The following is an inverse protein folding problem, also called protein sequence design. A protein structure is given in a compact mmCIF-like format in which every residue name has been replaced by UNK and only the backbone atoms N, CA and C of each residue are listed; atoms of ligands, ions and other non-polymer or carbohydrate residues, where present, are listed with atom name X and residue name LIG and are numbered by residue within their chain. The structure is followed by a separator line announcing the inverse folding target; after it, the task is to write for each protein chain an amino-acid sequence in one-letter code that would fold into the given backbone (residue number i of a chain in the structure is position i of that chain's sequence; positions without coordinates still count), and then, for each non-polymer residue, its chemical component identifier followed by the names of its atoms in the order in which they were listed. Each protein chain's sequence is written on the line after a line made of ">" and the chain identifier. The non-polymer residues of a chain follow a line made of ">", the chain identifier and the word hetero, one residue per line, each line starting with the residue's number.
data_IF_693837818127
#
_entry.id   IF_693837818127
#
_cell.length_a   1.000
_cell.length_b   1.000
_cell.length_c   1.000
_cell.angle_alpha   90.00
_cell.angle_beta   90.00
_cell.angle_gamma   90.00
#
_symmetry.space_group_name_H-M   'P 1'
#
loop_
_entity.id
_entity.type
_entity.pdbx_description
1 polymer ?
#
# COMPACT_ATOMS: atom_id res chain seq x y z
N UNK A 1 36.53 -63.49 37.12
CA UNK A 1 35.65 -61.59 37.23
C UNK A 1 36.97 -61.10 36.25
N UNK A 2 36.83 -60.77 35.47
CA UNK A 2 38.13 -60.13 34.01
C UNK A 2 37.39 -59.67 33.00
N UNK A 3 37.08 -58.60 32.46
CA UNK A 3 37.60 -58.20 31.04
C UNK A 3 37.49 -56.49 31.43
N UNK A 4 38.84 -56.17 31.02
CA UNK A 4 39.61 -54.81 30.99
C UNK A 4 38.58 -53.98 30.39
N UNK A 5 38.33 -52.37 30.39
CA UNK A 5 37.93 -51.48 29.64
C UNK A 5 38.77 -51.31 28.45
N UNK A 6 38.14 -51.18 27.31
CA UNK A 6 38.50 -50.80 25.71
C UNK A 6 38.59 -49.27 25.32
N UNK A 7 38.98 -48.27 25.74
CA UNK A 7 39.18 -47.25 25.51
C UNK A 7 39.61 -47.10 24.40
N UNK A 8 38.74 -46.88 23.47
CA UNK A 8 38.37 -46.63 21.80
C UNK A 8 38.90 -45.54 21.31
N UNK A 9 39.84 -45.40 20.84
CA UNK A 9 40.58 -43.79 20.43
C UNK A 9 39.51 -43.62 19.57
N UNK A 10 39.17 -42.30 19.62
CA UNK A 10 38.24 -41.68 18.60
C UNK A 10 39.32 -40.34 17.53
N UNK A 11 39.90 -40.66 16.33
CA UNK A 11 40.52 -40.32 15.53
C UNK A 11 39.73 -39.01 15.56
N UNK A 12 40.42 -37.45 15.13
CA UNK A 12 39.89 -36.19 15.02
C UNK A 12 39.31 -36.54 13.11
N UNK A 13 38.48 -36.22 13.51
CA UNK A 13 38.06 -36.26 11.29
C UNK A 13 38.41 -34.67 11.17
N UNK A 14 38.91 -35.35 9.89
CA UNK A 14 40.00 -34.46 9.17
C UNK A 14 39.11 -33.37 8.24
N UNK A 15 38.50 -31.95 8.72
CA UNK A 15 37.94 -31.54 7.53
C UNK A 15 38.46 -31.26 6.64
N UNK A 16 38.37 -31.72 5.13
CA UNK A 16 38.37 -31.38 4.01
C UNK A 16 37.86 -30.12 3.92
N UNK A 17 38.18 -28.97 3.89
CA UNK A 17 37.81 -27.98 3.03
C UNK A 17 37.72 -27.69 1.47
N UNK A 18 36.96 -28.87 0.96
CA UNK A 18 37.00 -29.18 -0.52
C UNK A 18 37.32 -27.50 -1.29
N UNK A 19 38.12 -27.09 -2.00
CA UNK A 19 38.35 -25.71 -2.42
C UNK A 19 37.11 -25.88 -3.87
N UNK A 20 36.34 -24.92 -4.07
CA UNK A 20 35.47 -24.98 -4.66
C UNK A 20 35.90 -24.64 -6.04
N UNK A 21 36.16 -25.59 -7.49
CA UNK A 21 36.80 -25.07 -8.64
C UNK A 21 36.15 -23.58 -9.05
N UNK A 22 36.95 -23.29 -10.09
CA UNK A 22 36.92 -21.63 -10.37
C UNK A 22 35.86 -21.77 -11.12
N UNK A 23 35.13 -22.97 -11.85
CA UNK A 23 34.00 -23.17 -12.49
C UNK A 23 32.91 -22.68 -11.88
N UNK A 24 32.58 -23.04 -10.44
CA UNK A 24 31.81 -23.27 -9.76
C UNK A 24 31.51 -22.01 -8.81
N UNK A 25 32.89 -21.13 -8.64
CA UNK A 25 32.93 -19.91 -8.03
C UNK A 25 32.12 -18.85 -8.52
N UNK A 26 32.89 -18.87 -10.40
CA UNK A 26 31.94 -18.04 -11.48
C UNK A 26 30.92 -18.15 -12.00
N UNK A 27 30.30 -19.50 -11.35
CA UNK A 27 28.71 -19.61 -11.54
C UNK A 27 28.12 -18.89 -10.48
N UNK A 28 28.24 -19.21 -9.61
CA UNK A 28 28.35 -18.91 -8.17
C UNK A 28 27.54 -16.97 -8.13
N UNK A 29 29.32 -16.49 -8.66
CA UNK A 29 29.07 -15.07 -8.97
C UNK A 29 28.16 -14.32 -9.99
N UNK A 30 27.91 -14.97 -10.68
CA UNK A 30 27.29 -14.82 -11.82
C UNK A 30 25.58 -14.80 -11.34
N UNK A 31 25.45 -15.96 -10.92
CA UNK A 31 23.92 -16.22 -10.42
C UNK A 31 23.31 -15.33 -9.33
N UNK A 32 24.59 -14.86 -8.39
CA UNK A 32 24.26 -13.50 -7.45
C UNK A 32 24.00 -12.31 -8.73
N UNK A 33 24.67 -12.25 -9.19
CA UNK A 33 24.88 -10.51 -10.00
C UNK A 33 23.26 -10.90 -10.98
N UNK A 34 23.06 -11.57 -11.14
CA UNK A 34 21.45 -12.26 -12.23
C UNK A 34 20.28 -11.36 -11.10
N UNK A 35 20.62 -12.58 -10.00
CA UNK A 35 19.36 -12.40 -9.09
C UNK A 35 19.50 -10.83 -8.51
N UNK A 36 20.78 -10.39 -7.71
CA UNK A 36 20.84 -9.05 -7.56
C UNK A 36 20.52 -7.60 -8.59
N UNK A 37 20.61 -8.06 -10.16
CA UNK A 37 19.51 -6.95 -10.81
C UNK A 37 18.22 -7.58 -11.25
N UNK A 38 17.71 -8.35 -11.25
CA UNK A 38 16.87 -8.77 -11.12
C UNK A 38 15.78 -8.81 -9.94
N UNK A 39 15.87 -8.34 -8.24
CA UNK A 39 15.53 -7.88 -7.52
C UNK A 39 15.62 -6.33 -7.55
N UNK A 40 16.79 -5.68 -7.85
CA UNK A 40 17.01 -4.42 -8.22
C UNK A 40 16.02 -3.61 -8.94
N UNK A 41 15.75 -4.22 -10.44
CA UNK A 41 14.75 -4.46 -11.50
C UNK A 41 13.22 -4.25 -11.17
N UNK A 42 13.33 -5.39 -10.52
CA UNK A 42 11.10 -5.59 -9.46
C UNK A 42 11.61 -4.26 -8.43
N UNK A 43 11.89 -4.02 -7.69
CA UNK A 43 11.96 -3.18 -6.80
C UNK A 43 11.41 -2.18 -7.45
N UNK A 44 12.76 -1.41 -8.44
CA UNK A 44 12.05 0.12 -9.27
C UNK A 44 10.75 -0.10 -10.17
N UNK A 45 10.53 -1.33 -10.47
CA UNK A 45 9.16 -1.37 -11.22
C UNK A 45 7.78 -1.21 -10.34
N UNK A 46 8.23 -1.55 -8.75
CA UNK A 46 7.29 -1.40 -7.74
C UNK A 46 6.70 0.25 -6.94
N UNK A 47 8.39 0.19 -7.45
CA UNK A 47 8.24 2.28 -7.63
C UNK A 47 7.44 3.23 -8.41
N UNK A 48 7.69 2.47 -9.85
CA UNK A 48 6.57 3.46 -10.98
C UNK A 48 4.91 3.35 -10.60
N UNK A 49 4.78 2.11 -9.97
CA UNK A 49 3.29 1.99 -9.93
C UNK A 49 2.53 2.75 -8.04
N UNK A 50 3.70 3.16 -7.27
CA UNK A 50 3.43 3.41 -5.88
C UNK A 50 2.63 4.48 -5.66
N UNK A 51 0.97 4.44 -5.76
CA UNK A 51 0.55 5.26 -5.80
C UNK A 51 0.14 5.89 -3.97
N UNK A 52 1.02 7.22 -3.66
CA UNK A 52 0.43 7.29 -2.24
C UNK A 52 -0.56 7.89 -1.80
N UNK A 53 -1.36 7.52 -0.67
CA UNK A 53 -3.10 7.65 -0.59
C UNK A 53 -2.68 8.66 0.51
N UNK A 54 -2.76 9.86 1.14
CA UNK A 54 -2.73 10.51 2.45
C UNK A 54 -4.32 10.98 2.65
N UNK A 55 -4.62 10.41 3.63
CA UNK A 55 -5.79 11.04 4.58
C UNK A 55 -5.62 12.37 5.00
N UNK A 56 -6.12 13.39 4.41
CA UNK A 56 -6.30 14.67 5.32
C UNK A 56 -7.26 15.30 5.21
N UNK A 57 -8.47 14.80 5.72
CA UNK A 57 -9.76 14.94 6.73
C UNK A 57 -10.45 13.69 6.92
N UNK A 58 -11.03 13.59 8.21
CA UNK A 58 -12.11 12.78 7.89
C UNK A 58 -13.01 13.57 9.42
N UNK A 59 -14.72 13.65 8.55
CA UNK A 59 -15.81 14.07 9.35
C UNK A 59 -16.52 13.04 9.79
N UNK A 60 -17.03 13.06 11.01
CA UNK A 60 -17.67 11.70 11.59
C UNK A 60 -19.09 11.94 11.23
N UNK A 61 -20.27 10.80 10.76
CA UNK A 61 -21.46 11.13 10.52
C UNK A 61 -22.19 11.55 12.24
N UNK A 62 -23.32 12.06 12.58
CA UNK A 62 -24.09 12.36 13.69
C UNK A 62 -24.06 11.29 14.09
N UNK A 63 -25.14 10.15 13.52
CA UNK A 63 -24.77 9.00 14.41
C UNK A 63 -23.60 7.80 14.88
N UNK A 64 -22.67 8.67 14.38
CA UNK A 64 -21.44 8.39 14.55
C UNK A 64 -21.00 6.70 14.23
N UNK A 65 -21.83 6.72 12.73
CA UNK A 65 -21.50 4.65 12.57
C UNK A 65 -20.71 5.08 11.22
N UNK A 66 -20.82 5.90 9.89
CA UNK A 66 -19.76 6.27 9.27
C UNK A 66 -19.05 7.53 9.58
N UNK A 67 -18.13 8.21 8.52
CA UNK A 67 -17.33 8.86 8.30
C UNK A 67 -16.97 9.58 6.92
N UNK A 68 -16.97 10.75 6.51
CA UNK A 68 -16.29 10.94 5.21
C UNK A 68 -15.06 11.10 5.14
N UNK A 69 -14.10 10.53 4.49
CA UNK A 69 -13.26 10.51 4.09
C UNK A 69 -12.48 11.11 3.20
N UNK A 70 -11.74 12.36 3.58
CA UNK A 70 -10.68 13.30 2.23
C UNK A 70 -9.91 13.05 2.06
N UNK A 71 -9.39 12.60 0.95
CA UNK A 71 -7.80 11.82 0.84
C UNK A 71 -7.50 12.29 -0.29
N UNK A 72 -6.14 12.74 -0.45
CA UNK A 72 -5.32 12.80 -1.44
C UNK A 72 -4.83 11.69 -1.97
N UNK A 73 -4.63 11.45 -3.38
CA UNK A 73 -3.94 10.21 -4.23
C UNK A 73 -3.01 10.80 -5.06
N UNK A 74 -1.62 10.96 -5.11
CA UNK A 74 -0.77 11.23 -5.63
C UNK A 74 0.40 9.89 -6.46
N UNK A 75 0.42 9.79 -7.75
CA UNK A 75 1.27 8.69 -8.51
C UNK A 75 2.31 9.23 -8.94
N UNK A 76 3.07 9.42 -8.48
CA UNK A 76 4.73 9.65 -9.02
C UNK A 76 4.39 11.08 -9.90
N UNK A 77 5.62 11.69 -10.03
CA UNK A 77 5.57 12.91 -10.64
C UNK A 77 5.04 13.28 -12.14
N UNK A 78 4.59 12.51 -12.66
CA UNK A 78 4.07 12.48 -13.75
C UNK A 78 2.27 12.79 -14.08
N UNK A 79 1.28 12.19 -12.24
CA UNK A 79 -0.17 12.51 -12.68
C UNK A 79 -0.59 13.48 -11.39
N UNK A 80 -1.04 14.32 -11.86
CA UNK A 80 -1.67 15.25 -10.95
C UNK A 80 -2.64 14.95 -9.70
N UNK A 81 -2.21 15.61 -8.66
CA UNK A 81 -2.43 14.83 -7.09
C UNK A 81 -4.35 14.83 -7.60
N UNK A 82 -5.09 14.21 -7.13
CA UNK A 82 -6.30 13.98 -6.82
C UNK A 82 -6.53 14.53 -5.55
N UNK A 83 -8.00 15.09 -5.79
CA UNK A 83 -8.31 14.83 -4.19
C UNK A 83 -9.76 14.28 -4.29
N UNK A 84 -9.92 13.32 -3.17
CA UNK A 84 -11.22 12.62 -3.28
C UNK A 84 -11.74 12.15 -2.34
N UNK A 85 -13.35 11.87 -2.32
CA UNK A 85 -14.58 11.51 -1.21
C UNK A 85 -14.78 10.40 -1.17
N UNK A 86 -14.42 9.48 0.50
CA UNK A 86 -15.32 7.99 0.48
C UNK A 86 -15.96 8.04 1.72
N UNK A 87 -17.12 7.23 1.65
CA UNK A 87 -17.91 7.06 3.12
C UNK A 87 -16.96 5.80 3.62
N UNK A 88 -16.25 5.70 4.76
CA UNK A 88 -15.87 4.25 5.77
C UNK A 88 -16.51 4.55 7.16
N UNK A 89 -16.33 3.12 7.62
CA UNK A 89 -17.46 3.16 8.88
C UNK A 89 -16.36 3.91 9.74
N UNK A 90 -17.04 4.31 10.86
CA UNK A 90 -16.17 5.31 11.97
C UNK A 90 -14.66 4.76 12.82
N UNK A 91 -14.80 3.39 12.54
CA UNK A 91 -14.04 2.39 12.83
C UNK A 91 -13.21 1.68 12.43
N UNK A 92 -11.84 1.29 12.23
CA UNK A 92 -11.08 0.37 10.99
C UNK A 92 -10.32 1.39 10.39
N UNK A 93 -9.31 0.58 10.04
CA UNK A 93 -8.12 1.59 8.63
C UNK A 93 -9.12 1.38 7.61
N UNK A 94 -9.00 3.19 7.31
CA UNK A 94 -9.14 3.46 5.59
C UNK A 94 -8.37 2.73 4.57
N UNK A 95 -9.08 2.38 3.76
CA UNK A 95 -8.79 1.85 2.63
C UNK A 95 -9.32 2.36 1.21
N UNK A 96 -8.81 2.95 -0.09
CA UNK A 96 -9.91 3.22 -1.13
C UNK A 96 -9.92 2.27 -1.99
N UNK A 97 -9.28 0.88 -1.95
CA UNK A 97 -9.66 -0.35 -2.47
C UNK A 97 -11.05 -0.85 -1.77
N UNK A 98 -11.16 -0.77 -0.44
CA UNK A 98 -12.07 -0.83 0.12
C UNK A 98 -13.67 -0.47 0.22
N UNK A 99 -13.08 1.18 0.83
CA UNK A 99 -14.45 1.99 0.14
C UNK A 99 -14.03 2.81 -1.32
N UNK A 100 -14.38 2.88 -1.81
CA UNK A 100 -13.74 3.52 -3.61
C UNK A 100 -14.96 4.42 -3.02
N UNK A 101 -14.14 5.64 -3.65
CA UNK A 101 -14.72 6.58 -3.82
C UNK A 101 -15.66 7.22 -4.20
N UNK A 102 -16.23 8.30 -3.64
CA UNK A 102 -17.58 8.51 -4.52
C UNK A 102 -17.33 9.30 -5.57
N UNK A 103 -16.94 10.74 -4.93
CA UNK A 103 -16.14 12.09 -5.52
C UNK A 103 -14.67 11.77 -6.01
N UNK A 104 -14.57 12.40 -7.29
CA UNK A 104 -12.66 12.41 -7.67
C UNK A 104 -12.95 13.58 -8.09
N UNK A 105 -11.87 14.65 -7.42
CA UNK A 105 -11.63 15.81 -8.96
C UNK A 105 -9.82 16.22 -8.92
N UNK A 106 -9.53 16.46 -10.04
CA UNK A 106 -8.31 16.80 -10.05
C UNK A 106 -8.08 18.51 -9.41
N UNK A 107 -6.54 17.86 -9.32
CA UNK A 107 -5.75 19.29 -8.81
C UNK A 107 -6.25 20.01 -7.62
N UNK A 108 -5.85 18.95 -6.05
CA UNK A 108 -5.83 18.92 -4.94
C UNK A 108 -6.46 20.16 -3.99
N UNK A 109 -7.86 20.62 -4.39
CA UNK A 109 -8.41 21.80 -4.28
C UNK A 109 -9.16 21.28 -2.83
N UNK A 110 -9.76 22.40 -2.15
CA UNK A 110 -10.43 22.10 -1.03
C UNK A 110 -11.76 21.80 -1.30
N UNK A 111 -11.89 20.50 -1.06
CA UNK A 111 -13.67 20.05 -1.26
C UNK A 111 -14.33 19.84 0.22
N UNK A 112 -14.99 21.04 0.48
CA UNK A 112 -16.06 20.98 1.29
C UNK A 112 -17.05 19.93 1.15
N UNK A 113 -16.99 19.19 2.17
CA UNK A 113 -17.66 17.77 2.50
C UNK A 113 -18.73 17.65 3.77
N UNK A 114 -19.76 18.17 4.15
CA UNK A 114 -20.20 17.89 5.11
C UNK A 114 -21.06 16.91 5.35
N UNK A 115 -21.77 15.99 6.34
CA UNK A 115 -22.86 15.95 6.58
C UNK A 115 -24.39 16.68 7.04
N UNK A 116 -25.31 16.53 6.22
CA UNK A 116 -26.77 16.99 6.37
C UNK A 116 -27.61 16.01 7.42
N UNK A 117 -27.42 15.32 7.04
CA UNK A 117 -27.89 14.21 8.11
C UNK A 117 -27.36 12.72 8.38
N UNK A 118 -27.66 11.15 9.02
CA UNK A 118 -27.03 10.41 8.74
C UNK A 118 -26.86 9.30 7.58
N UNK A 119 -27.79 9.94 6.98
CA UNK A 119 -28.08 9.40 5.49
C UNK A 119 -27.86 10.49 3.74
N UNK A 120 -27.40 11.74 4.76
CA UNK A 120 -27.10 12.76 3.50
C UNK A 120 -26.21 13.61 3.62
N UNK A 121 -25.28 13.86 2.43
CA UNK A 121 -23.70 13.97 2.59
C UNK A 121 -24.16 15.11 1.74
N UNK A 122 -23.58 16.43 1.82
CA UNK A 122 -23.19 17.97 1.12
C UNK A 122 -22.25 17.84 0.70
N UNK A 123 -21.34 17.84 -0.44
CA UNK A 123 -20.32 18.09 -1.14
C UNK A 123 -20.81 19.39 -2.28
N UNK A 124 -19.57 20.53 -1.77
CA UNK A 124 -19.44 21.68 -2.60
C UNK A 124 -17.85 21.34 -2.98
N UNK A 125 -18.29 20.88 -4.79
CA UNK A 125 -16.61 20.68 -5.45
C UNK A 125 -16.17 22.53 -5.53
N UNK A 126 -14.98 22.41 -5.89
CA UNK A 126 -13.80 23.59 -6.17
C UNK A 126 -14.21 24.24 -7.54
N UNK A 127 -14.60 25.59 -7.18
CA UNK A 127 -14.79 26.55 -8.73
C UNK A 127 -13.62 26.09 -9.52
N UNK A 128 -14.41 25.73 -10.77
CA UNK A 128 -13.34 25.77 -12.02
C UNK A 128 -12.41 24.27 -12.08
N UNK A 129 -13.01 23.11 -11.37
CA UNK A 129 -11.91 21.62 -11.18
C UNK A 129 -12.80 21.18 -12.46
N UNK A 130 -11.81 19.91 -12.70
CA UNK A 130 -11.81 19.16 -13.83
C UNK A 130 -13.05 17.72 -12.71
N UNK A 131 -14.18 17.74 -12.62
CA UNK A 131 -14.45 16.17 -11.89
C UNK A 131 -14.04 14.58 -12.60
N UNK A 132 -13.31 13.81 -12.08
CA UNK A 132 -13.32 12.57 -12.91
C UNK A 132 -14.72 11.58 -12.35
N UNK A 133 -14.91 11.76 -11.28
CA UNK A 133 -15.97 10.74 -10.31
C UNK A 133 -16.96 12.00 -9.86
N UNK A 134 -18.48 11.59 -9.88
CA UNK A 134 -19.25 12.30 -8.98
C UNK A 134 -20.57 11.41 -9.18
N UNK A 135 -20.59 10.39 -8.16
CA UNK A 135 -22.03 9.81 -7.62
C UNK A 135 -22.99 10.08 -7.07
N UNK A 136 -24.01 9.93 -7.25
CA UNK A 136 -24.90 10.33 -6.77
C UNK A 136 -25.60 9.73 -5.19
N UNK A 137 -24.96 8.31 -4.55
CA UNK A 137 -25.36 7.94 -3.57
C UNK A 137 -24.12 7.21 -3.13
N UNK A 138 -23.44 6.78 -2.10
CA UNK A 138 -22.67 5.90 -1.73
C UNK A 138 -22.98 5.02 -0.55
N UNK A 139 -23.37 3.77 -0.94
CA UNK A 139 -24.13 2.91 -0.73
C UNK A 139 -25.97 3.29 -0.47
N UNK A 140 -26.01 3.44 0.54
CA UNK A 140 -27.56 3.77 1.21
C UNK A 140 -27.34 5.21 1.45
N UNK A 141 -26.25 5.72 1.56
CA UNK A 141 -26.14 7.50 2.00
C UNK A 141 -26.52 8.04 0.44
N UNK A 142 -26.85 8.90 0.23
CA UNK A 142 -27.38 9.89 -0.44
C UNK A 142 -26.12 11.75 -0.90
N UNK A 143 -25.69 11.92 -1.93
CA UNK A 143 -24.94 12.80 -2.25
C UNK A 143 -25.49 13.66 -2.87
N UNK A 144 -25.87 15.14 -2.85
CA UNK A 144 -26.04 16.46 -2.85
C UNK A 144 -25.02 17.71 -3.31
N UNK A 145 -24.70 17.72 -4.50
CA UNK A 145 -23.66 18.51 -5.01
C UNK A 145 -24.68 19.89 -5.06
N UNK A 146 -23.88 21.01 -4.63
CA UNK A 146 -24.15 22.69 -4.56
C UNK A 146 -23.07 23.31 -5.04
#
# INVERSE_FOLDING_TARGET
>A
MDKRSDATAMTPGELKVVAPRPLTVAAAVIAIGVAGLGYVMWSVMDDFGACTTVEERSIPSPDRKSRIVVFGRACNATVPLTTQLSVAPLTGSFSPETYPPFFVTRDGGHVDAAWRSDGVIEVKPPADTVIYRQERNAGDIRIIYK
#
